data_IF_189262435252
#
_entry.id   IF_189262435252
#
_cell.length_a   1.000
_cell.length_b   1.000
_cell.length_c   1.000
_cell.angle_alpha   90.00
_cell.angle_beta   90.00
_cell.angle_gamma   90.00
#
_symmetry.space_group_name_H-M   'P 1'
#
loop_
_entity.id
_entity.type
_entity.pdbx_description
1 polymer ?
#
# COMPACT_ATOMS: atom_id res chain seq x y z
N UNK A 1 -8.91 4.47 -3.07
CA UNK A 1 -8.78 5.02 -4.09
C UNK A 1 -7.84 4.06 -5.32
N UNK A 2 -8.59 4.05 -6.31
CA UNK A 2 -8.56 3.11 -7.40
C UNK A 2 -7.37 3.83 -8.03
N UNK A 3 -6.00 3.81 -7.88
CA UNK A 3 -4.96 4.61 -8.93
C UNK A 3 -5.00 4.23 -10.51
N UNK A 4 -5.44 4.89 -10.61
CA UNK A 4 -5.38 4.84 -12.72
C UNK A 4 -4.16 5.07 -12.91
N UNK A 5 -3.24 3.89 -12.77
CA UNK A 5 -1.82 3.96 -13.35
C UNK A 5 -1.50 3.96 -14.75
N UNK A 6 -2.33 4.17 -15.74
CA UNK A 6 -1.91 4.79 -17.15
C UNK A 6 -2.12 6.56 -17.12
N UNK A 7 -2.93 6.76 -16.67
CA UNK A 7 -3.62 8.51 -16.61
C UNK A 7 -2.51 9.27 -15.24
N UNK A 8 -2.20 8.50 -14.47
CA UNK A 8 -1.73 9.69 -13.26
C UNK A 8 -0.09 9.10 -12.93
N UNK A 9 0.00 8.64 -13.96
CA UNK A 9 1.36 7.98 -13.48
C UNK A 9 2.61 9.11 -13.89
N UNK A 10 2.21 10.33 -14.43
CA UNK A 10 3.22 11.52 -14.69
C UNK A 10 3.74 12.24 -13.78
N UNK A 11 2.12 12.63 -12.48
CA UNK A 11 1.93 12.95 -11.49
C UNK A 11 1.97 12.57 -9.82
N UNK A 12 2.24 11.03 -10.18
CA UNK A 12 2.96 10.58 -8.94
C UNK A 12 4.14 9.93 -9.14
N UNK A 13 4.93 10.87 -9.73
CA UNK A 13 6.68 9.75 -9.82
C UNK A 13 7.35 10.47 -8.36
N UNK A 14 6.93 11.62 -7.86
CA UNK A 14 7.65 12.27 -6.92
C UNK A 14 7.44 11.54 -5.28
N UNK A 15 6.59 10.69 -4.94
CA UNK A 15 5.77 10.96 -3.90
C UNK A 15 6.23 9.09 -3.39
N UNK A 16 5.71 9.02 -1.85
CA UNK A 16 6.05 7.82 -1.62
C UNK A 16 4.39 7.41 -1.24
N UNK A 17 4.29 5.94 -1.80
CA UNK A 17 2.99 4.73 -1.72
C UNK A 17 2.91 4.54 0.15
N UNK A 18 2.22 4.99 0.63
CA UNK A 18 1.55 4.97 2.10
C UNK A 18 1.01 4.31 1.62
N UNK A 19 0.75 2.96 2.43
CA UNK A 19 -0.37 1.78 2.16
C UNK A 19 -0.16 0.83 3.52
N UNK A 20 -1.47 0.14 3.34
CA UNK A 20 -1.84 -1.22 4.84
C UNK A 20 -2.78 -1.73 4.07
N UNK A 21 -2.75 -3.08 4.22
CA UNK A 21 -3.83 -3.63 3.97
C UNK A 21 -5.21 -3.83 4.66
N UNK A 22 -6.42 -3.79 3.55
CA UNK A 22 -8.06 -3.36 4.08
C UNK A 22 -8.02 -4.71 5.49
N UNK A 23 -7.69 -5.72 5.22
CA UNK A 23 -7.81 -6.85 6.59
C UNK A 23 -7.42 -6.26 7.85
N UNK A 24 -6.10 -5.76 8.03
CA UNK A 24 -5.34 -5.32 9.15
C UNK A 24 -6.38 -3.97 9.25
N UNK A 25 -6.48 -3.39 8.35
CA UNK A 25 -7.26 -2.04 9.19
C UNK A 25 -8.63 -2.14 9.64
N UNK A 26 -9.48 -3.12 8.87
CA UNK A 26 -10.85 -4.43 9.90
C UNK A 26 -10.23 -4.60 11.14
N UNK A 27 -9.06 -5.10 11.32
CA UNK A 27 -8.68 -5.84 12.23
C UNK A 27 -8.17 -4.60 13.33
N UNK A 28 -7.72 -3.73 13.09
CA UNK A 28 -7.44 -2.94 13.68
C UNK A 28 -8.64 -1.90 14.60
N UNK A 29 -9.76 -1.93 14.08
CA UNK A 29 -10.92 -1.30 14.03
C UNK A 29 -11.52 -2.17 15.27
N UNK A 30 -12.07 -3.81 14.52
CA UNK A 30 -12.16 -4.44 16.15
C UNK A 30 -11.56 -4.45 16.92
N UNK A 31 -10.32 -4.75 16.91
CA UNK A 31 -9.15 -4.56 18.20
C UNK A 31 -8.95 -3.61 19.02
N UNK A 32 -9.24 -1.95 18.52
CA UNK A 32 -9.17 -0.84 19.15
C UNK A 32 -10.74 -0.99 19.95
N UNK A 33 -11.46 -1.53 19.37
CA UNK A 33 -13.23 -1.31 19.95
C UNK A 33 -12.87 -3.00 21.30
N UNK A 34 -12.37 -3.60 21.03
CA UNK A 34 -12.49 -4.91 22.22
C UNK A 34 -11.58 -4.89 22.84
N UNK A 35 -10.58 -3.95 23.03
CA UNK A 35 -9.31 -3.82 23.86
C UNK A 35 -9.60 -2.81 24.72
N UNK A 36 -9.66 -3.33 26.36
CA UNK A 36 -10.41 -2.32 27.29
C UNK A 36 -9.29 -1.11 27.26
N UNK A 37 -8.21 -1.27 26.99
CA UNK A 37 -7.27 -0.02 27.62
C UNK A 37 -7.12 0.70 26.50
N UNK A 38 -7.29 0.00 25.20
CA UNK A 38 -7.30 1.13 23.72
C UNK A 38 -7.54 2.52 23.82
N UNK A 39 -6.98 3.24 23.71
CA UNK A 39 -7.50 4.56 23.94
C UNK A 39 -6.82 5.50 22.37
N UNK A 40 -7.44 7.07 22.59
CA UNK A 40 -6.73 7.89 21.72
C UNK A 40 -6.47 7.60 20.03
N UNK A 41 -5.43 7.42 19.27
CA UNK A 41 -5.50 7.26 17.87
C UNK A 41 -4.70 6.67 17.92
N UNK A 42 -4.68 5.88 16.97
CA UNK A 42 -3.65 4.48 16.23
C UNK A 42 -3.17 5.12 14.92
N UNK A 43 -2.38 4.94 14.00
CA UNK A 43 -1.63 5.07 12.98
C UNK A 43 -1.79 4.10 12.19
N UNK A 44 -2.12 3.98 10.87
CA UNK A 44 -2.52 2.59 10.33
C UNK A 44 -1.66 2.95 9.31
N UNK A 45 -0.66 2.57 9.04
CA UNK A 45 0.65 2.57 7.70
C UNK A 45 1.43 1.47 7.82
N UNK A 46 1.59 0.54 7.35
CA UNK A 46 2.28 -0.52 7.13
C UNK A 46 3.21 -0.15 6.35
N UNK A 47 3.60 0.47 5.26
CA UNK A 47 4.62 0.48 4.60
C UNK A 47 4.40 2.13 4.02
N UNK A 48 5.38 2.74 4.09
CA UNK A 48 6.04 3.53 3.56
C UNK A 48 7.31 3.57 2.09
N UNK A 49 6.68 3.12 1.19
CA UNK A 49 7.42 3.06 -0.19
C UNK A 49 7.82 3.53 -1.04
N UNK A 50 8.88 4.52 -1.69
CA UNK A 50 9.02 5.05 -2.63
C UNK A 50 8.30 4.39 -3.81
N UNK A 51 7.24 5.38 -5.05
CA UNK A 51 6.66 4.74 -5.22
C UNK A 51 6.71 4.18 -6.59
N UNK A 52 7.95 4.18 -6.95
CA UNK A 52 9.07 3.20 -7.99
C UNK A 52 9.10 1.70 -7.63
N UNK A 53 9.85 1.83 -6.23
CA UNK A 53 9.33 0.59 -5.26
C UNK A 53 8.35 -0.47 -5.55
N UNK A 54 7.49 0.62 -5.63
CA UNK A 54 6.09 -0.16 -5.14
C UNK A 54 5.61 -1.11 -6.97
N UNK A 55 5.93 0.13 -7.85
CA UNK A 55 5.67 -0.63 -9.05
C UNK A 55 6.57 -1.14 -9.66
N UNK A 56 7.71 -1.60 -8.97
CA UNK A 56 8.71 -2.62 -9.39
C UNK A 56 8.18 -4.05 -8.64
N UNK A 57 8.05 -3.80 -7.43
CA UNK A 57 7.50 -4.96 -6.97
C UNK A 57 5.85 -5.20 -7.92
N UNK A 58 5.08 -4.16 -8.15
CA UNK A 58 3.77 -4.81 -9.01
C UNK A 58 4.48 -5.15 -10.09
N UNK A 59 5.13 -4.78 -11.09
CA UNK A 59 5.75 -5.28 -12.21
C UNK A 59 6.62 -6.88 -11.97
N UNK A 60 7.14 -6.96 -11.21
CA UNK A 60 7.38 -8.12 -11.00
C UNK A 60 6.39 -9.55 -10.51
N UNK A 61 5.58 -9.84 -9.75
CA UNK A 61 4.30 -9.65 -9.50
C UNK A 61 3.43 -10.47 -11.00
N UNK A 62 2.76 -9.26 -11.62
CA UNK A 62 2.56 -9.04 -12.58
C UNK A 62 3.17 -8.53 -13.78
N UNK A 63 3.55 -9.38 -14.51
CA UNK A 63 4.81 -8.75 -16.06
C UNK A 63 3.91 -8.42 -16.79
N UNK A 64 2.80 -8.79 -17.17
CA UNK A 64 1.82 -8.34 -17.94
C UNK A 64 0.76 -7.30 -18.04
N UNK A 65 1.08 -6.96 -16.52
CA UNK A 65 0.32 -5.33 -16.36
C UNK A 65 1.95 -4.18 -16.64
N UNK A 66 1.55 -4.03 -17.89
CA UNK A 66 2.99 -2.62 -18.21
C UNK A 66 2.66 -1.55 -17.73
N UNK A 67 3.39 -1.41 -16.44
CA UNK A 67 3.07 -0.86 -15.28
C UNK A 67 3.54 0.83 -16.52
N UNK A 68 3.26 2.07 -16.14
CA UNK A 68 3.96 3.37 -16.77
C UNK A 68 6.13 2.87 -16.50
N UNK A 69 6.37 2.78 -17.67
CA UNK A 69 7.60 3.28 -17.60
C UNK A 69 8.33 4.83 -16.94
N UNK A 70 8.36 4.61 -15.72
CA UNK A 70 8.99 4.97 -14.87
C UNK A 70 10.72 5.80 -15.29
N UNK A 71 10.87 6.65 -15.56
CA UNK A 71 12.04 7.32 -15.70
C UNK A 71 12.74 7.77 -14.48
N UNK A 72 13.35 6.73 -14.04
CA UNK A 72 14.44 7.21 -13.04
C UNK A 72 15.14 8.40 -12.73
N UNK A 73 15.17 8.84 -13.98
CA UNK A 73 15.83 10.32 -14.03
C UNK A 73 15.50 11.22 -13.84
N UNK A 74 15.72 12.11 -12.62
CA UNK A 74 15.14 13.49 -12.16
C UNK A 74 14.20 12.98 -11.34
N UNK A 75 13.59 12.11 -10.46
CA UNK A 75 12.71 12.10 -9.68
C UNK A 75 12.95 12.77 -8.61
N UNK A 76 12.37 13.44 -7.83
CA UNK A 76 13.68 13.76 -6.33
C UNK A 76 12.96 12.68 -5.52
N UNK A 77 14.55 12.29 -4.86
CA UNK A 77 14.48 11.15 -3.17
C UNK A 77 12.88 11.58 -2.22
N UNK A 78 11.96 10.90 -2.64
CA UNK A 78 11.34 11.23 -1.49
C UNK A 78 11.73 11.35 0.28
N UNK A 79 11.31 12.02 0.47
CA UNK A 79 11.73 12.01 2.08
C UNK A 79 11.65 10.67 2.93
N UNK A 80 12.71 9.68 3.31
CA UNK A 80 13.02 9.03 3.87
C UNK A 80 12.17 9.26 5.49
N UNK A 81 10.49 8.79 5.69
CA UNK A 81 10.52 8.93 6.89
C UNK A 81 9.69 7.32 6.89
N UNK A 82 9.41 7.22 8.75
CA UNK A 82 8.12 5.80 8.88
C UNK A 82 7.28 6.61 9.82
N UNK A 83 6.07 5.65 9.81
CA UNK A 83 4.98 5.67 10.72
C UNK A 83 5.10 4.93 11.66
N UNK A 84 5.24 5.45 12.88
CA UNK A 84 5.08 4.40 14.28
C UNK A 84 4.14 3.58 14.09
N UNK A 85 4.46 2.40 13.70
CA UNK A 85 3.26 1.23 14.18
C UNK A 85 3.12 0.58 15.66
N UNK A 86 4.05 1.32 16.63
CA UNK A 86 4.26 0.92 18.22
C UNK A 86 2.55 0.58 18.33
N UNK A 87 2.12 1.49 18.44
CA UNK A 87 0.99 1.87 19.21
C UNK A 87 -0.61 0.58 18.41
N UNK A 88 -0.30 0.79 16.97
CA UNK A 88 -1.40 -0.29 16.32
C UNK A 88 -0.84 -1.78 16.61
N UNK A 89 0.43 -1.93 16.98
CA UNK A 89 0.87 -3.50 17.56
C UNK A 89 0.56 -3.82 18.47
N UNK A 90 0.12 -2.88 19.41
CA UNK A 90 0.05 -3.31 20.86
C UNK A 90 -1.76 -3.41 21.40
N UNK A 91 -2.18 -3.13 19.54
CA UNK A 91 -3.66 -3.65 19.70
C UNK A 91 -3.75 -5.60 19.46
N UNK A 92 -2.58 -6.45 19.25
CA UNK A 92 -2.52 -7.24 18.75
C UNK A 92 -2.44 -7.51 17.37
N UNK A 93 -2.79 -6.02 16.34
CA UNK A 93 -2.96 -6.41 15.11
C UNK A 93 -1.57 -6.92 14.30
N UNK A 94 -1.52 -7.58 13.42
CA UNK A 94 -0.54 -7.95 12.48
C UNK A 94 -1.00 -7.06 11.54
N UNK A 95 0.47 -6.99 10.51
CA UNK A 95 0.18 -6.37 9.43
C UNK A 95 0.67 -7.41 8.32
N UNK A 96 0.31 -7.41 7.45
CA UNK A 96 0.42 -7.58 6.04
C UNK A 96 1.56 -7.33 5.17
N UNK A 97 2.39 -8.44 4.40
CA UNK A 97 3.33 -7.34 3.21
C UNK A 97 2.69 -6.61 2.30
N UNK A 98 3.74 -5.49 1.93
CA UNK A 98 3.02 -5.09 0.65
C UNK A 98 2.63 -5.72 -0.22
N UNK A 99 3.67 -6.21 -0.88
CA UNK A 99 3.52 -7.76 -2.10
C UNK A 99 2.31 -8.75 -1.78
N UNK A 100 1.71 -9.07 -0.38
CA UNK A 100 0.70 -9.63 -0.40
C UNK A 100 -0.70 -8.83 -0.94
N UNK A 101 -0.80 -7.98 -0.29
CA UNK A 101 -1.53 -6.63 -0.21
C UNK A 101 -1.80 -6.21 -1.91
N UNK A 102 -0.51 -6.19 -3.23
CA UNK A 102 -0.59 -5.73 -4.28
C UNK A 102 -1.28 -6.59 -5.18
N UNK A 103 -0.91 -7.79 -4.77
CA UNK A 103 -0.92 -9.45 -5.74
C UNK A 103 -2.54 -9.46 -5.32
N UNK A 104 -3.02 -9.86 -4.51
CA UNK A 104 -4.76 -10.04 -4.11
C UNK A 104 -5.51 -8.75 -4.56
N UNK A 105 -5.12 -7.29 -4.45
CA UNK A 105 -5.46 -6.44 -5.45
C UNK A 105 -5.78 -6.73 -6.55
N UNK A 106 -4.28 -6.99 -7.20
CA UNK A 106 -4.38 -7.40 -9.00
C UNK A 106 -5.47 -8.58 -9.34
N UNK A 107 -5.50 -9.38 -8.29
CA UNK A 107 -6.09 -11.02 -8.92
C UNK A 107 -7.73 -10.17 -8.32
N UNK A 108 -8.10 -9.48 -7.59
CA UNK A 108 -9.10 -9.37 -6.84
C UNK A 108 -9.82 -7.87 -8.40
N UNK A 109 -8.88 -7.60 -8.84
CA UNK A 109 -9.79 -6.36 -9.92
C UNK A 109 -9.28 -7.44 -11.42
N UNK A 110 -8.93 -8.02 -11.39
CA UNK A 110 -8.91 -9.27 -12.43
C UNK A 110 -9.74 -10.21 -13.14
N UNK A 111 -10.60 -10.60 -11.51
CA UNK A 111 -11.65 -11.70 -11.15
C UNK A 111 -12.89 -10.54 -11.09
N UNK A 112 -13.12 -9.34 -10.74
CA UNK A 112 -13.98 -8.10 -10.89
C UNK A 112 -14.27 -7.55 -12.21
N UNK A 113 -13.34 -8.05 -13.48
CA UNK A 113 -13.73 -7.53 -15.02
C UNK A 113 -12.80 -6.05 -14.92
N UNK A 114 -12.20 -5.51 -13.89
CA UNK A 114 -11.57 -4.51 -13.96
C UNK A 114 -9.91 -4.05 -14.48
N UNK A 115 -9.56 -5.43 -14.40
CA UNK A 115 -8.77 -5.63 -15.13
C UNK A 115 -8.12 -6.90 -16.56
N UNK A 116 -7.65 -6.57 -17.19
CA UNK A 116 -7.61 -7.97 -18.21
C UNK A 116 -6.61 -8.82 -17.78
N UNK A 117 -7.04 -9.58 -18.08
CA UNK A 117 -6.09 -10.91 -17.55
C UNK A 117 -4.74 -11.32 -18.64
#
# INVERSE_FOLDING_TARGET
MVLNLKNDAQELTAGNYLSIDVRDVASAHIQAFEVPSATGRYCLVANVTPIFEALKILKELHPSLSPPEICEEGIPSAPEYQVSLEKAKSLGVGFLPLEVSLRDTVECLKEKGFLRA
#
